data_IF_064931412757
#
_entry.id   IF_064931412757
#
_cell.length_a   1.000
_cell.length_b   1.000
_cell.length_c   1.000
_cell.angle_alpha   90.00
_cell.angle_beta   90.00
_cell.angle_gamma   90.00
#
_symmetry.space_group_name_H-M   'P 1'
#
loop_
_entity.id
_entity.type
_entity.pdbx_description
1 polymer ?
#
# COMPACT_ATOMS: atom_id res chain seq x y z
N UNK A 1 -18.93 -14.15 14.58
CA UNK A 1 -18.07 -15.29 13.76
C UNK A 1 -17.09 -15.13 14.53
N UNK A 2 -15.57 -15.96 14.27
CA UNK A 2 -14.71 -16.21 14.11
C UNK A 2 -13.96 -16.58 13.09
N UNK A 3 -12.78 -15.53 12.44
CA UNK A 3 -12.23 -15.58 11.26
C UNK A 3 -10.72 -16.42 11.52
N UNK A 4 -9.95 -17.41 11.06
CA UNK A 4 -9.00 -18.44 11.10
C UNK A 4 -8.08 -17.44 9.87
N UNK A 5 -6.91 -17.18 10.23
CA UNK A 5 -6.12 -17.28 9.64
C UNK A 5 -4.73 -17.24 9.32
N UNK A 6 -3.74 -17.36 8.32
CA UNK A 6 -2.58 -17.90 8.41
C UNK A 6 -1.54 -16.85 9.26
N UNK A 7 -1.11 -17.09 9.73
CA UNK A 7 -0.01 -16.43 10.27
C UNK A 7 1.07 -16.37 9.49
N UNK A 8 1.47 -14.84 9.46
CA UNK A 8 2.60 -14.59 8.26
C UNK A 8 3.82 -14.08 9.19
N UNK A 9 5.10 -14.54 8.99
CA UNK A 9 6.41 -13.71 9.80
C UNK A 9 6.87 -13.10 9.02
N UNK A 10 7.62 -12.07 9.40
CA UNK A 10 8.43 -11.18 8.45
C UNK A 10 7.69 -10.51 7.70
N UNK A 11 8.76 -9.75 6.45
CA UNK A 11 8.18 -8.52 5.71
C UNK A 11 8.52 -6.81 6.63
N UNK A 12 8.09 -6.06 5.65
CA UNK A 12 8.17 -4.34 5.69
C UNK A 12 6.68 -4.18 5.93
N UNK A 13 6.37 -3.90 6.74
CA UNK A 13 4.90 -3.54 7.36
C UNK A 13 4.70 -1.66 6.22
N UNK A 14 3.95 -2.00 5.33
CA UNK A 14 3.12 -0.86 4.87
C UNK A 14 1.72 -0.45 4.93
N UNK A 15 1.44 0.87 4.81
CA UNK A 15 0.26 1.18 4.45
C UNK A 15 -0.19 1.41 2.77
N UNK A 16 -1.49 0.63 2.52
CA UNK A 16 -1.77 1.33 1.36
C UNK A 16 -3.57 1.15 1.24
N UNK A 17 -3.75 2.42 0.64
CA UNK A 17 -5.39 2.78 0.58
C UNK A 17 -6.04 3.98 -0.49
N UNK A 18 -6.94 3.81 -0.69
CA UNK A 18 -7.84 4.71 -0.98
C UNK A 18 -8.79 5.47 0.00
N UNK A 19 -8.70 7.19 -0.56
CA UNK A 19 -9.90 7.62 0.52
C UNK A 19 -10.36 8.53 -0.71
N UNK A 20 -11.30 8.68 -0.83
CA UNK A 20 -12.57 9.76 -1.81
C UNK A 20 -13.02 10.76 -1.19
N UNK A 21 -12.73 12.01 -2.19
CA UNK A 21 -13.03 13.43 -1.53
C UNK A 21 -14.46 13.91 -2.02
N UNK A 22 -15.45 14.15 -1.54
CA UNK A 22 -16.27 14.52 -2.45
C UNK A 22 -16.12 15.75 -3.43
N UNK A 23 -15.15 16.10 -3.47
CA UNK A 23 -14.42 17.54 -4.29
C UNK A 23 -13.70 16.58 -5.74
N UNK A 24 -12.64 16.06 -4.94
CA UNK A 24 -11.22 15.83 -5.81
C UNK A 24 -11.40 14.30 -6.09
N UNK A 25 -12.26 13.52 -5.64
CA UNK A 25 -12.69 12.00 -5.80
C UNK A 25 -11.43 11.22 -5.36
N UNK A 26 -11.21 10.08 -5.74
CA UNK A 26 -10.23 9.12 -5.18
C UNK A 26 -8.92 9.45 -5.40
N UNK A 27 -8.16 9.16 -3.84
CA UNK A 27 -6.79 9.43 -4.10
C UNK A 27 -5.91 7.80 -3.16
N UNK A 28 -5.39 8.04 -3.74
CA UNK A 28 -4.37 6.26 -3.37
C UNK A 28 -2.89 6.71 -2.36
N UNK A 29 -3.36 6.57 -1.58
CA UNK A 29 -2.43 6.55 -0.60
C UNK A 29 -0.89 5.45 -0.43
N UNK A 30 0.05 5.20 -0.23
CA UNK A 30 1.35 4.70 -0.26
C UNK A 30 2.10 5.06 0.96
N UNK A 31 2.67 4.52 2.10
CA UNK A 31 3.82 4.94 3.28
C UNK A 31 4.31 3.25 3.83
N UNK A 32 5.03 3.66 4.50
CA UNK A 32 5.12 2.58 5.58
C UNK A 32 4.08 2.75 6.51
N UNK A 33 4.33 1.50 7.15
CA UNK A 33 2.98 1.01 8.22
C UNK A 33 4.28 1.06 10.02
N UNK A 34 3.33 0.92 10.88
CA UNK A 34 3.85 1.12 12.24
C UNK A 34 4.30 1.98 12.86
N UNK A 35 5.44 2.16 13.87
CA UNK A 35 6.08 3.02 14.50
C UNK A 35 6.62 4.64 13.39
N UNK A 36 6.81 4.15 12.31
CA UNK A 36 7.41 5.16 11.47
C UNK A 36 6.23 5.73 10.92
N UNK A 37 5.30 5.56 11.09
CA UNK A 37 4.02 6.57 10.89
C UNK A 37 3.96 7.51 11.34
N UNK A 38 3.39 7.51 12.85
CA UNK A 38 2.81 8.83 13.66
C UNK A 38 4.12 10.04 13.57
N UNK A 39 5.07 9.77 13.25
CA UNK A 39 6.48 10.78 13.52
C UNK A 39 7.11 11.38 12.44
N UNK A 40 6.66 10.43 10.98
CA UNK A 40 7.41 11.14 10.14
C UNK A 40 6.30 11.14 8.94
N UNK A 41 5.12 10.63 8.55
CA UNK A 41 4.05 10.79 7.93
C UNK A 41 4.71 11.19 6.29
N UNK A 42 5.66 9.86 6.00
CA UNK A 42 5.87 9.35 4.68
C UNK A 42 5.01 8.41 4.15
N UNK A 43 4.37 9.45 3.32
CA UNK A 43 3.49 8.85 2.63
C UNK A 43 3.38 9.22 0.91
N UNK A 44 3.38 8.83 -0.07
CA UNK A 44 3.46 9.22 -1.39
C UNK A 44 1.64 8.92 -2.05
N UNK A 45 0.94 10.32 -2.57
CA UNK A 45 0.18 10.10 -3.22
C UNK A 45 -0.37 10.20 -4.65
N UNK A 46 -1.01 9.75 -5.07
CA UNK A 46 -1.59 9.45 -6.63
C UNK A 46 -3.39 9.75 -6.88
N UNK A 47 -3.77 10.31 -8.01
CA UNK A 47 -5.08 10.32 -8.20
C UNK A 47 -5.06 9.08 -9.17
N UNK A 48 -6.09 8.19 -9.29
CA UNK A 48 -6.12 7.37 -10.23
C UNK A 48 -6.68 7.28 -11.62
N UNK A 49 -6.53 6.90 -12.55
CA UNK A 49 -5.91 5.91 -12.40
C UNK A 49 -4.32 5.76 -12.32
N UNK A 50 -3.51 4.45 -11.76
CA UNK A 50 -2.52 4.68 -11.28
C UNK A 50 -1.62 3.44 -12.40
N UNK A 51 -0.25 4.13 -13.36
CA UNK A 51 0.49 3.11 -14.14
C UNK A 51 1.77 2.45 -13.12
N UNK A 52 1.96 1.57 -13.72
CA UNK A 52 3.32 0.78 -13.13
C UNK A 52 4.70 1.60 -12.88
N UNK A 53 4.71 3.31 -13.85
CA UNK A 53 5.80 3.14 -13.89
C UNK A 53 5.36 4.76 -12.49
N UNK A 54 3.99 5.17 -12.56
CA UNK A 54 3.56 6.20 -11.44
C UNK A 54 3.62 4.91 -9.71
N UNK A 55 3.40 4.14 -10.08
CA UNK A 55 3.31 3.19 -8.67
C UNK A 55 4.86 3.15 -8.14
N UNK A 56 5.90 2.78 -9.23
CA UNK A 56 6.95 2.24 -8.97
C UNK A 56 7.72 4.23 -8.31
N UNK A 57 7.68 5.13 -9.16
CA UNK A 57 7.44 6.70 -8.44
C UNK A 57 7.45 6.96 -7.06
N UNK A 58 5.81 6.47 -6.41
CA UNK A 58 5.32 6.49 -5.70
C UNK A 58 6.30 5.95 -4.91
N UNK A 59 6.85 4.22 -4.77
CA UNK A 59 7.45 3.87 -3.40
C UNK A 59 8.85 4.53 -3.74
N UNK A 60 9.37 4.89 -4.58
CA UNK A 60 10.72 5.58 -4.62
C UNK A 60 11.18 7.08 -4.07
N UNK A 61 9.34 7.48 -3.74
CA UNK A 61 9.19 8.87 -3.16
C UNK A 61 9.45 8.80 -1.84
N UNK A 62 9.60 7.90 -1.28
CA UNK A 62 9.28 7.14 0.08
C UNK A 62 10.17 8.07 0.30
N UNK A 63 10.99 8.49 1.73
CA UNK A 63 12.03 9.36 2.56
C UNK A 63 12.15 8.09 2.92
N UNK A 64 11.83 6.85 3.46
CA UNK A 64 12.08 5.60 4.37
C UNK A 64 12.60 4.65 2.93
N UNK A 65 12.45 4.72 1.58
CA UNK A 65 12.57 4.04 0.27
C UNK A 65 13.71 2.72 0.41
N UNK A 66 15.15 3.44 0.89
CA UNK A 66 16.11 2.71 1.37
C UNK A 66 15.78 1.21 2.16
N UNK A 67 14.90 1.26 3.02
CA UNK A 67 14.35 0.59 3.98
C UNK A 67 13.99 -0.96 3.11
N UNK A 68 13.59 -0.52 1.82
CA UNK A 68 12.48 -1.39 1.07
C UNK A 68 13.78 -2.10 0.16
N UNK A 69 14.96 -1.65 -0.37
CA UNK A 69 16.72 -1.99 -0.78
C UNK A 69 16.80 -3.04 -0.02
N UNK A 70 16.72 -3.17 0.94
CA UNK A 70 17.60 -4.35 2.45
C UNK A 70 18.58 -3.49 3.05
N UNK A 71 18.52 -4.25 4.33
CA UNK A 71 19.86 -3.52 5.09
C UNK A 71 20.17 -4.47 6.55
N UNK A 72 21.42 -4.69 6.68
CA UNK A 72 22.54 -5.68 7.72
C UNK A 72 21.31 -7.09 7.45
N UNK A 73 21.97 -7.56 6.37
CA UNK A 73 21.60 -8.99 5.70
C UNK A 73 20.16 -9.65 5.54
N UNK A 74 19.25 -8.58 5.58
CA UNK A 74 18.18 -8.79 4.96
C UNK A 74 17.82 -8.54 3.70
N UNK A 75 17.19 -9.92 3.19
CA UNK A 75 16.71 -9.39 1.23
C UNK A 75 15.87 -8.06 1.27
N UNK A 76 16.05 -7.98 -0.32
CA UNK A 76 15.29 -6.82 -0.60
C UNK A 76 13.57 -7.07 -0.39
N UNK A 77 13.12 -5.99 -0.19
CA UNK A 77 11.65 -6.21 -0.42
C UNK A 77 10.95 -6.49 -1.73
N UNK A 78 10.05 -7.02 -2.05
CA UNK A 78 9.64 -7.58 -3.13
C UNK A 78 8.56 -5.62 -3.44
N UNK A 79 9.19 -5.24 -3.76
CA UNK A 79 9.01 -3.67 -4.40
C UNK A 79 8.06 -3.68 -5.60
N UNK A 80 8.28 -5.30 -6.37
CA UNK A 80 7.51 -5.48 -7.63
C UNK A 80 6.28 -5.38 -7.55
N UNK A 81 5.79 -6.74 -6.48
CA UNK A 81 4.81 -6.97 -6.24
C UNK A 81 4.00 -5.48 -5.09
N UNK A 82 4.38 -4.85 -4.75
CA UNK A 82 3.81 -3.42 -3.90
C UNK A 82 3.47 -2.59 -5.29
N UNK A 83 4.22 -2.31 -6.06
CA UNK A 83 3.76 -1.53 -7.18
C UNK A 83 2.96 -1.88 -8.00
N UNK A 84 2.81 -3.73 -8.38
CA UNK A 84 1.64 -4.26 -9.11
C UNK A 84 0.58 -3.92 -7.98
N UNK A 85 -0.02 -4.24 -6.60
CA UNK A 85 -0.75 -4.20 -5.90
C UNK A 85 -1.31 -2.40 -5.85
N UNK A 86 -0.18 -1.56 -5.80
CA UNK A 86 -0.65 -0.15 -6.00
C UNK A 86 -1.59 0.13 -7.40
N UNK A 87 -0.94 -0.45 -8.44
CA UNK A 87 -2.22 -0.68 -9.94
C UNK A 87 -3.54 -1.30 -9.82
N UNK A 88 -3.49 -2.04 -9.24
CA UNK A 88 -4.65 -2.64 -8.78
C UNK A 88 -5.93 -2.52 -8.18
N UNK A 89 -5.09 -1.35 -6.95
CA UNK A 89 -5.95 -0.52 -6.26
C UNK A 89 -6.32 0.54 -7.47
N UNK A 90 -5.70 1.32 -7.62
CA UNK A 90 -6.16 2.77 -8.61
C UNK A 90 -6.86 1.28 -10.05
N UNK A 91 -6.62 0.89 -10.16
CA UNK A 91 -7.89 0.11 -10.96
C UNK A 91 -9.31 -0.05 -10.26
N UNK A 92 -9.31 -0.68 -9.16
CA UNK A 92 -10.32 -1.02 -8.13
C UNK A 92 -11.10 0.85 -7.59
N UNK A 93 -10.40 1.60 -7.43
CA UNK A 93 -10.71 2.97 -7.15
C UNK A 93 -11.25 3.63 -8.55
N UNK A 94 -10.41 3.48 -9.58
CA UNK A 94 -11.23 4.15 -10.86
C UNK A 94 -13.00 3.11 -10.95
N UNK A 95 -12.87 2.22 -11.27
CA UNK A 95 -14.08 1.13 -11.14
C UNK A 95 -14.84 1.46 -10.30
N UNK A 96 -14.65 1.85 -9.00
CA UNK A 96 -15.90 2.33 -8.17
C UNK A 96 -15.53 3.13 -7.52
N UNK A 97 -14.93 4.17 -8.61
CA UNK A 97 -15.11 5.97 -8.55
C UNK A 97 -16.35 6.58 -7.27
N UNK A 98 -17.42 6.21 -7.85
CA UNK A 98 -18.76 7.38 -7.32
C UNK A 98 -19.10 6.30 -6.25
N UNK A 99 -18.74 4.91 -6.01
CA UNK A 99 -19.44 4.21 -4.67
C UNK A 99 -18.46 3.78 -3.65
N UNK A 100 -16.47 3.53 -3.92
CA UNK A 100 -15.73 3.34 -2.99
C UNK A 100 -15.61 5.09 -2.03
N UNK A 101 -16.16 4.88 -1.25
CA UNK A 101 -15.37 5.86 -0.01
C UNK A 101 -14.16 5.91 0.76
N UNK A 102 -14.04 4.54 1.05
CA UNK A 102 -12.56 4.25 1.82
C UNK A 102 -12.02 2.92 0.96
N UNK A 103 -10.95 2.54 1.66
CA UNK A 103 -10.40 1.28 1.57
C UNK A 103 -9.16 1.69 2.55
N UNK A 104 -8.59 0.67 3.46
CA UNK A 104 -7.62 0.77 4.22
C UNK A 104 -7.19 -0.01 4.23
N UNK A 105 -5.50 -0.46 3.88
CA UNK A 105 -5.02 -1.43 3.90
C UNK A 105 -3.37 -1.38 5.03
N UNK A 106 -4.25 -1.92 6.06
CA UNK A 106 -2.82 -1.85 6.96
C UNK A 106 -2.92 -2.51 8.50
N UNK A 107 -1.94 -3.37 8.79
CA UNK A 107 -0.84 -4.00 7.47
C UNK A 107 -1.01 -4.12 6.53
N UNK A 108 -0.60 -4.25 5.29
CA UNK A 108 -0.06 -4.14 4.12
C UNK A 108 1.41 -5.25 4.34
N UNK A 109 2.11 -6.01 4.52
CA UNK A 109 3.45 -6.95 4.71
C UNK A 109 3.96 -6.84 3.19
N UNK A 110 5.47 -6.33 3.16
CA UNK A 110 5.82 -6.37 2.01
C UNK A 110 6.36 -7.64 2.54
N UNK A 111 6.70 -8.65 1.38
CA UNK A 111 7.27 -9.44 1.60
C UNK A 111 8.99 -9.77 1.01
N UNK A 112 10.05 -10.40 1.57
CA UNK A 112 11.15 -10.57 0.85
C UNK A 112 10.94 -10.66 -0.91
N UNK A 113 12.07 -10.04 -1.58
CA UNK A 113 11.99 -10.09 -3.06
C UNK A 113 11.75 -11.58 -3.88
N UNK A 114 10.72 -11.37 -4.40
CA UNK A 114 9.86 -12.70 -5.02
C UNK A 114 8.74 -13.23 -4.54
N UNK A 115 8.29 -12.85 -3.37
CA UNK A 115 7.32 -13.83 -2.61
C UNK A 115 5.88 -12.98 -2.01
N UNK A 116 6.10 -11.33 -3.04
CA UNK A 116 4.94 -10.52 -2.80
C UNK A 116 4.50 -9.95 -1.80
N UNK A 117 3.71 -9.33 -2.01
CA UNK A 117 2.70 -8.46 -0.33
C UNK A 117 1.97 -9.55 0.16
N UNK A 118 1.23 -9.08 1.25
CA UNK A 118 -0.19 -9.53 2.22
C UNK A 118 -1.27 -8.37 3.06
N UNK A 119 -1.86 -8.45 2.23
CA UNK A 119 -2.57 -7.00 3.01
C UNK A 119 -3.38 -8.53 4.60
N UNK A 120 -2.91 -8.01 5.41
CA UNK A 120 -3.06 -8.69 7.11
C UNK A 120 -4.26 -8.05 7.47
N UNK A 121 -4.59 -7.27 7.36
CA UNK A 121 -6.18 -6.38 7.79
C UNK A 121 -6.31 -5.38 6.50
N UNK A 122 -7.42 -5.28 6.52
CA UNK A 122 -8.39 -4.28 5.97
C UNK A 122 -9.41 -3.76 6.28
N UNK A 123 -10.21 -2.46 5.57
CA UNK A 123 -11.38 -2.00 5.81
C UNK A 123 -11.79 -1.23 4.77
N UNK A 124 -12.60 -1.40 3.97
CA UNK A 124 -13.57 -0.73 2.98
C UNK A 124 -15.15 -0.16 3.40
N UNK A 125 -15.17 0.90 3.01
CA UNK A 125 -16.86 1.53 3.03
C UNK A 125 -17.07 2.09 1.31
N UNK A 126 -18.26 1.70 1.43
CA UNK A 126 -18.82 2.02 0.03
C UNK A 126 -20.20 3.28 0.42
N UNK A 127 -20.69 4.13 -0.09
CA UNK A 127 -22.20 4.99 -0.46
C UNK A 127 -22.88 4.40 0.04
#
# INVERSE_FOLDING_TARGET
GVLVQRMIAGGREMILGVKTDPLFGPAIVCGFGGIFVEQLRDVSLRVPPVGPAEAAAMIAELRGAAILSGARGRAPADTGALAEAIVRLGALAETHRQTLRALDINPLLVLDDGRGVVAVDWLIEFA
#
